data_IF_743910202562
#
_entry.id   IF_743910202562
#
_cell.length_a   1.000
_cell.length_b   1.000
_cell.length_c   1.000
_cell.angle_alpha   90.00
_cell.angle_beta   90.00
_cell.angle_gamma   90.00
#
_symmetry.space_group_name_H-M   'P 1'
#
loop_
_entity.id
_entity.type
_entity.pdbx_description
1 polymer ?
#
# COMPACT_ATOMS: atom_id res chain seq x y z
N UNK A 1 13.03 21.95 -22.71
CA UNK A 1 12.82 21.45 -21.88
C UNK A 1 11.77 21.62 -20.92
N UNK A 2 11.17 20.52 -20.41
CA UNK A 2 9.65 20.17 -20.32
C UNK A 2 9.58 20.60 -18.79
N UNK A 3 8.70 21.47 -18.20
CA UNK A 3 8.21 21.75 -16.64
C UNK A 3 8.04 20.07 -15.99
N UNK A 4 7.50 19.06 -16.66
CA UNK A 4 6.93 18.48 -16.40
C UNK A 4 7.98 17.24 -14.72
N UNK A 5 9.27 17.63 -15.42
CA UNK A 5 10.09 16.95 -14.10
C UNK A 5 10.69 17.14 -12.95
N UNK A 6 10.00 18.39 -12.47
CA UNK A 6 10.52 18.74 -11.00
C UNK A 6 9.58 18.33 -10.01
N UNK A 7 8.09 18.27 -10.56
CA UNK A 7 7.49 17.69 -9.50
C UNK A 7 7.34 16.34 -8.59
N UNK A 8 7.71 15.32 -9.90
CA UNK A 8 7.96 13.92 -9.24
C UNK A 8 8.78 13.60 -8.23
N UNK A 9 9.64 14.19 -8.07
CA UNK A 9 10.74 14.54 -6.96
C UNK A 9 10.38 14.87 -5.72
N UNK A 10 8.98 15.08 -5.76
CA UNK A 10 8.33 15.92 -4.22
C UNK A 10 7.62 14.77 -3.57
N UNK A 11 7.14 13.91 -4.38
CA UNK A 11 6.20 12.80 -4.21
C UNK A 11 6.99 11.44 -3.76
N UNK A 12 6.41 10.87 -2.50
CA UNK A 12 7.12 9.57 -2.16
C UNK A 12 5.70 8.24 -2.80
N UNK A 13 6.76 7.19 -2.83
CA UNK A 13 6.12 5.98 -2.91
C UNK A 13 5.85 4.88 -2.13
N UNK A 14 4.54 4.66 -1.87
CA UNK A 14 4.39 2.96 -1.11
C UNK A 14 4.32 2.00 -2.17
N UNK A 15 5.33 0.89 -1.86
CA UNK A 15 4.82 -0.25 -2.95
C UNK A 15 3.64 -1.20 -2.12
N UNK A 16 2.77 -1.90 -2.26
CA UNK A 16 1.62 -2.52 -1.96
C UNK A 16 0.85 -1.70 -1.00
N UNK A 17 -0.38 -2.43 -1.55
CA UNK A 17 -1.47 -2.00 -0.76
C UNK A 17 -2.61 -2.55 0.22
N UNK A 18 -0.94 -3.51 0.49
CA UNK A 18 -1.89 -4.13 2.23
C UNK A 18 -2.11 -3.43 3.37
N UNK A 19 -2.35 -3.96 4.45
CA UNK A 19 -2.44 -3.58 5.89
C UNK A 19 -1.20 -2.50 5.87
N UNK A 20 0.05 -2.65 5.60
CA UNK A 20 0.76 -2.11 6.13
C UNK A 20 1.46 -0.94 4.93
N UNK A 21 1.02 -1.19 3.88
CA UNK A 21 0.97 -0.01 2.79
C UNK A 21 0.01 0.89 3.00
N UNK A 22 -1.38 0.68 3.47
CA UNK A 22 -2.14 1.39 4.06
C UNK A 22 -2.21 2.66 4.92
N UNK A 23 -1.49 1.85 6.19
CA UNK A 23 -1.00 2.54 6.93
C UNK A 23 -0.22 3.58 6.94
N UNK A 24 1.30 3.23 6.60
CA UNK A 24 2.16 3.64 5.83
C UNK A 24 1.65 5.22 4.87
N UNK A 25 0.83 5.14 3.54
CA UNK A 25 0.26 5.85 3.35
C UNK A 25 -0.79 7.06 3.75
N UNK A 26 -1.20 6.25 4.74
CA UNK A 26 -2.15 7.00 5.58
C UNK A 26 -1.29 8.22 6.67
N UNK A 27 -0.41 7.72 7.56
CA UNK A 27 0.52 8.42 7.79
C UNK A 27 1.33 9.80 7.22
N UNK A 28 1.66 9.22 5.57
CA UNK A 28 2.28 10.21 4.80
C UNK A 28 1.53 12.02 4.76
N UNK A 29 0.27 10.88 4.15
CA UNK A 29 -1.02 12.03 3.70
C UNK A 29 -1.02 12.55 5.18
N UNK A 30 -1.44 12.59 6.07
CA UNK A 30 -1.55 13.16 7.56
C UNK A 30 -0.49 13.66 8.00
N UNK A 31 0.97 13.52 7.76
CA UNK A 31 2.14 14.03 7.47
C UNK A 31 2.15 15.31 6.88
N UNK A 32 0.94 15.42 5.34
CA UNK A 32 1.25 16.60 4.64
C UNK A 32 2.06 15.94 3.42
N UNK A 33 2.75 14.89 3.71
CA UNK A 33 3.93 14.72 2.61
C UNK A 33 2.82 13.98 0.97
N UNK A 34 2.77 14.67 -0.10
CA UNK A 34 2.49 13.95 -1.54
C UNK A 34 3.00 12.57 -1.18
N UNK A 35 1.91 11.54 -1.32
CA UNK A 35 2.08 10.21 -2.08
C UNK A 35 0.97 9.61 -1.93
N UNK A 36 1.92 8.47 -2.67
CA UNK A 36 0.88 7.48 -3.73
C UNK A 36 1.01 6.03 -3.64
N UNK A 37 0.32 5.20 -3.88
CA UNK A 37 0.39 3.65 -3.49
C UNK A 37 0.32 2.99 -5.33
N UNK A 38 1.29 1.62 -5.49
CA UNK A 38 1.54 1.12 -5.96
C UNK A 38 0.58 -0.15 -5.68
N UNK A 39 0.04 -0.61 -6.62
CA UNK A 39 -0.34 -2.05 -6.03
C UNK A 39 -0.79 -2.77 -7.30
N UNK A 40 -0.33 -4.22 -7.46
CA UNK A 40 0.07 -4.53 -8.60
C UNK A 40 -1.70 -5.66 -8.77
N UNK A 41 -2.28 -5.37 -7.79
CA UNK A 41 -3.71 -6.43 -8.19
C UNK A 41 -4.72 -5.22 -8.30
N UNK A 42 -5.61 -5.60 -8.56
CA UNK A 42 -7.05 -4.57 -8.90
C UNK A 42 -7.78 -4.10 -7.58
N UNK A 43 -7.13 -4.60 -6.40
CA UNK A 43 -8.00 -4.16 -5.38
C UNK A 43 -6.96 -4.18 -4.10
N UNK A 44 -7.21 -3.29 -3.13
CA UNK A 44 -6.17 -3.39 -1.61
C UNK A 44 -6.86 -4.71 -0.77
N UNK A 45 -5.32 -4.62 0.04
CA UNK A 45 -6.16 -5.63 1.10
C UNK A 45 -4.95 -6.72 1.22
N UNK A 46 -4.14 -6.60 0.09
CA UNK A 46 -3.03 -7.38 0.10
C UNK A 46 -2.97 -8.97 0.53
N UNK A 47 -2.53 -9.64 1.59
CA UNK A 47 -2.45 -11.21 1.21
C UNK A 47 -4.08 -11.63 2.10
N UNK A 48 -5.31 -10.56 2.46
CA UNK A 48 -6.01 -10.89 2.59
C UNK A 48 -7.26 -10.75 1.34
N UNK A 49 -6.87 -10.30 0.46
CA UNK A 49 -7.41 -10.14 -0.78
C UNK A 49 -7.76 -11.60 -1.37
N UNK A 50 -8.69 -12.21 -0.66
CA UNK A 50 -8.74 -13.78 -0.99
C UNK A 50 -9.24 -13.49 -2.51
N UNK A 51 -8.26 -14.86 -3.28
CA UNK A 51 -8.61 -14.96 -4.50
C UNK A 51 -7.45 -14.26 -5.29
N UNK A 52 -6.57 -13.48 -5.00
CA UNK A 52 -6.12 -12.37 -5.67
C UNK A 52 -4.59 -13.58 -6.13
N UNK A 53 -3.32 -13.45 -7.10
CA UNK A 53 -2.80 -13.80 -7.24
C UNK A 53 -1.71 -14.33 -6.09
N UNK A 54 -1.87 -13.79 -4.87
CA UNK A 54 -0.74 -13.84 -4.12
C UNK A 54 -1.19 -13.98 -2.65
N UNK A 55 -2.30 -13.85 -2.81
CA UNK A 55 -3.24 -14.21 -1.76
C UNK A 55 -2.86 -15.71 -1.02
N UNK A 56 -2.34 -15.56 0.23
CA UNK A 56 -2.23 -17.05 1.14
C UNK A 56 -3.44 -17.45 2.25
N UNK A 57 -4.69 -16.89 2.24
CA UNK A 57 -5.91 -16.99 2.79
C UNK A 57 -6.38 -18.34 2.03
N UNK A 58 -6.96 -19.04 2.98
CA UNK A 58 -8.34 -20.05 2.49
C UNK A 58 -9.53 -19.10 3.04
N UNK A 59 -10.18 -20.58 2.08
CA UNK A 59 -11.56 -19.96 2.84
C UNK A 59 -12.05 -20.18 4.05
N UNK A 60 -11.49 -21.04 4.87
CA UNK A 60 -11.62 -20.87 6.59
C UNK A 60 -10.78 -20.07 7.19
N UNK A 61 -9.95 -19.32 6.69
CA UNK A 61 -8.86 -18.62 7.39
C UNK A 61 -9.47 -17.42 8.14
N UNK A 62 -9.14 -17.43 10.00
CA UNK A 62 -9.54 -16.71 10.54
C UNK A 62 -8.11 -15.91 11.52
N UNK A 63 -8.32 -14.85 11.81
CA UNK A 63 -7.31 -14.03 12.62
C UNK A 63 -6.77 -15.12 13.52
N UNK A 64 -5.43 -15.39 14.14
CA UNK A 64 -4.72 -15.88 14.91
C UNK A 64 -4.58 -15.33 16.59
N UNK A 65 -4.39 -13.74 16.17
CA UNK A 65 -4.55 -12.55 17.06
C UNK A 65 -6.13 -12.30 17.56
N UNK A 66 -6.32 -11.86 18.70
CA UNK A 66 -7.77 -11.09 18.74
C UNK A 66 -7.97 -9.96 18.01
N UNK A 67 -9.57 -9.49 17.83
CA UNK A 67 -9.33 -8.63 16.82
C UNK A 67 -8.55 -7.27 17.52
N UNK A 68 -8.69 -6.76 19.02
CA UNK A 68 -8.25 -5.54 20.28
C UNK A 68 -6.74 -6.03 19.90
N UNK A 69 -6.12 -6.69 19.19
CA UNK A 69 -4.69 -7.04 19.26
C UNK A 69 -4.32 -6.88 18.04
N UNK A 70 -5.14 -6.68 16.62
CA UNK A 70 -4.94 -6.55 15.40
C UNK A 70 -5.58 -5.45 14.37
N UNK A 71 -6.57 -5.05 15.45
CA UNK A 71 -6.88 -3.12 14.98
C UNK A 71 -6.29 -2.53 15.25
N UNK A 72 -6.22 -1.63 13.75
CA UNK A 72 -5.03 -0.33 14.18
C UNK A 72 -5.90 0.27 15.23
N UNK A 73 -4.68 1.37 15.90
CA UNK A 73 -5.17 2.45 17.05
C UNK A 73 -5.75 3.54 16.99
N UNK A 74 -5.96 3.85 15.60
CA UNK A 74 -6.44 5.21 15.13
C UNK A 74 -7.99 4.48 14.60
N UNK A 75 -8.55 3.30 14.27
CA UNK A 75 -9.42 2.79 13.54
C UNK A 75 -10.28 1.11 14.23
N UNK A 76 -10.18 1.41 15.53
CA UNK A 76 -10.96 -0.14 15.89
C UNK A 76 -12.12 -0.98 14.94
N UNK A 77 -12.01 -1.83 15.07
CA UNK A 77 -12.77 -3.00 14.44
C UNK A 77 -14.08 -2.63 15.20
N UNK A 78 -15.20 -3.26 14.35
CA UNK A 78 -16.36 -3.36 14.91
C UNK A 78 -16.59 -4.22 15.97
N UNK A 79 -17.41 -3.62 17.32
CA UNK A 79 -17.75 -4.27 18.23
C UNK A 79 -18.31 -5.43 18.46
N UNK A 80 -19.41 -5.77 17.24
CA UNK A 80 -20.05 -7.00 17.13
C UNK A 80 -19.66 -7.79 16.29
N UNK A 81 -18.08 -7.83 15.88
CA UNK A 81 -17.71 -8.90 15.33
C UNK A 81 -17.12 -9.37 16.56
N UNK A 82 -16.83 -11.20 15.68
CA UNK A 82 -16.23 -12.34 16.97
C UNK A 82 -14.76 -11.85 17.19
N UNK A 83 -14.31 -12.04 18.13
CA UNK A 83 -13.34 -11.94 18.88
C UNK A 83 -11.89 -12.05 17.87
N UNK A 84 -11.97 -13.12 16.84
CA UNK A 84 -11.21 -13.36 15.53
C UNK A 84 -11.72 -13.39 14.41
N UNK A 85 -12.20 -12.31 13.87
CA UNK A 85 -12.33 -11.88 12.71
C UNK A 85 -11.82 -12.99 11.14
N UNK A 86 -12.77 -13.50 10.41
CA UNK A 86 -12.32 -14.38 9.40
C UNK A 86 -11.87 -13.36 8.22
N UNK A 87 -11.00 -13.83 7.22
CA UNK A 87 -10.13 -13.19 6.11
C UNK A 87 -11.23 -12.15 5.45
N UNK A 88 -13.01 -12.48 5.00
CA UNK A 88 -13.57 -11.40 4.14
C UNK A 88 -14.13 -10.01 5.65
N UNK A 89 -13.89 -10.39 6.82
CA UNK A 89 -14.34 -9.56 7.33
C UNK A 89 -12.92 -8.87 8.00
N UNK A 90 -11.99 -9.17 7.60
CA UNK A 90 -10.20 -8.76 7.14
C UNK A 90 -10.14 -7.23 6.20
N UNK A 91 -10.26 -8.25 5.13
CA UNK A 91 -10.82 -7.44 4.12
C UNK A 91 -11.45 -6.10 3.91
N UNK A 92 -13.09 -6.68 4.61
CA UNK A 92 -14.10 -5.50 4.87
C UNK A 92 -13.13 -4.42 5.80
N UNK A 93 -12.93 -4.67 6.83
CA UNK A 93 -12.23 -3.57 7.79
C UNK A 93 -11.05 -2.66 6.50
N UNK A 94 -9.89 -3.52 5.88
CA UNK A 94 -9.46 -2.47 5.27
C UNK A 94 -9.89 -1.40 3.93
N UNK A 95 -11.26 -2.34 3.82
CA UNK A 95 -12.02 -0.99 2.69
C UNK A 95 -12.07 -0.27 3.66
N UNK A 96 -12.98 -0.61 4.81
CA UNK A 96 -13.30 1.15 5.57
C UNK A 96 -12.61 2.09 5.73
N UNK A 97 -11.40 1.27 6.09
CA UNK A 97 -10.31 2.49 6.58
C UNK A 97 -9.51 2.95 5.60
N UNK A 98 -9.66 2.74 4.24
CA UNK A 98 -9.22 3.28 3.12
C UNK A 98 -9.83 4.06 2.91
N UNK A 99 -11.37 4.01 2.90
CA UNK A 99 -12.36 4.98 2.68
C UNK A 99 -12.36 5.90 3.39
N UNK A 100 -12.53 5.77 4.83
CA UNK A 100 -12.51 6.80 6.14
C UNK A 100 -11.58 7.40 5.93
N UNK A 101 -10.21 7.63 5.53
CA UNK A 101 -8.79 7.74 5.49
C UNK A 101 -9.15 8.60 4.09
N UNK A 102 -9.60 8.02 2.99
CA UNK A 102 -9.80 8.69 1.75
C UNK A 102 -8.53 8.23 0.91
N UNK A 103 -8.17 7.15 1.32
CA UNK A 103 -6.48 6.56 0.62
C UNK A 103 -7.12 6.00 -0.81
N UNK A 104 -8.37 5.44 -1.22
CA UNK A 104 -8.28 5.09 -2.67
C UNK A 104 -7.88 5.93 -3.54
N UNK A 105 -8.16 6.69 -3.65
CA UNK A 105 -7.12 7.96 -4.26
C UNK A 105 -6.40 8.25 -4.95
N UNK A 106 -5.56 7.58 -4.01
CA UNK A 106 -4.16 8.06 -3.67
C UNK A 106 -3.11 6.23 -4.41
N UNK A 107 -4.52 5.28 -4.34
CA UNK A 107 -3.55 4.44 -5.04
C UNK A 107 -4.16 4.04 -6.51
N UNK A 108 -2.65 3.18 -6.44
CA UNK A 108 -2.68 2.71 -8.19
C UNK A 108 -2.94 1.36 -8.46
N UNK A 109 -4.22 1.22 -8.55
CA UNK A 109 -3.99 -0.47 -9.08
C UNK A 109 -3.48 -0.40 -10.19
N UNK A 110 -3.13 -1.93 -10.29
CA UNK A 110 -2.58 -2.65 -11.66
C UNK A 110 -1.17 -2.43 -12.00
N UNK A 111 -0.85 -1.51 -11.11
CA UNK A 111 0.37 -0.88 -11.23
C UNK A 111 1.15 -2.16 -10.88
N UNK A 112 2.02 -2.39 -11.06
CA UNK A 112 3.10 -4.01 -10.78
C UNK A 112 4.80 -3.03 -11.35
N UNK A 113 5.41 -2.85 -9.91
CA UNK A 113 6.62 -3.07 -9.82
C UNK A 113 7.60 -3.64 -10.44
N UNK A 114 8.48 -3.49 -11.32
CA UNK A 114 9.52 -4.59 -11.73
C UNK A 114 10.98 -4.14 -11.20
N UNK A 115 11.21 -3.03 -11.07
CA UNK A 115 12.55 -2.62 -11.08
C UNK A 115 12.81 -1.20 -10.06
N UNK A 116 13.53 -0.92 -9.10
CA UNK A 116 13.46 0.07 -8.73
C UNK A 116 15.29 0.52 -8.44
N UNK A 117 15.77 1.47 -9.23
CA UNK A 117 17.17 2.28 -9.11
C UNK A 117 17.09 3.49 -8.80
N UNK A 118 18.01 3.81 -7.80
CA UNK A 118 18.56 5.22 -7.01
C UNK A 118 18.96 6.62 -7.85
N UNK A 119 18.14 7.07 -8.21
CA UNK A 119 18.89 8.37 -8.91
C UNK A 119 19.57 8.94 -8.30
N UNK A 120 21.05 9.22 -8.51
CA UNK A 120 22.28 9.55 -7.78
C UNK A 120 22.89 10.58 -9.22
N UNK A 121 23.09 11.90 -8.04
CA UNK A 121 23.89 13.16 -8.93
C UNK A 121 24.79 13.41 -7.98
N UNK A 122 26.53 13.11 -8.22
CA UNK A 122 27.60 13.85 -7.89
C UNK A 122 27.72 12.91 -6.31
N UNK A 123 27.67 11.92 -6.60
CA UNK A 123 27.21 10.63 -5.41
C UNK A 123 25.76 10.66 -4.27
N UNK A 124 25.40 11.52 -4.54
CA UNK A 124 24.24 12.01 -3.44
C UNK A 124 23.47 11.60 -4.23
N UNK A 125 21.85 11.19 -3.19
CA UNK A 125 20.92 10.22 -4.07
C UNK A 125 19.99 11.31 -4.43
N UNK A 126 19.27 11.81 -4.99
CA UNK A 126 18.20 12.58 -5.15
C UNK A 126 16.80 11.88 -4.95
N UNK A 127 16.66 10.78 -5.07
CA UNK A 127 15.43 9.72 -5.41
C UNK A 127 15.30 8.60 -5.57
N UNK A 128 14.30 8.07 -6.37
CA UNK A 128 14.55 6.69 -7.26
C UNK A 128 13.74 7.04 -8.43
N UNK A 129 13.75 6.23 -8.98
CA UNK A 129 12.83 5.46 -10.49
C UNK A 129 13.31 4.26 -10.37
N UNK A 130 11.49 3.83 -10.58
CA UNK A 130 10.54 2.76 -10.05
C UNK A 130 10.39 2.71 -11.80
N UNK A 131 10.23 1.27 -12.14
CA UNK A 131 10.20 0.75 -13.50
C UNK A 131 8.91 0.08 -13.29
N UNK A 132 7.98 0.09 -13.87
CA UNK A 132 6.55 -1.06 -13.61
C UNK A 132 5.83 -2.09 -14.73
N UNK A 133 5.40 -2.68 -14.96
CA UNK A 133 5.39 -3.95 -15.68
C UNK A 133 4.49 -3.40 -17.14
N UNK A 134 4.07 -2.67 -17.39
CA UNK A 134 3.41 -1.84 -18.63
C UNK A 134 4.60 -1.47 -19.43
N UNK A 135 6.24 -0.80 -19.11
CA UNK A 135 6.76 -0.35 -19.46
C UNK A 135 6.88 1.58 -19.09
N UNK A 136 5.86 1.89 -18.37
CA UNK A 136 6.14 2.66 -17.78
C UNK A 136 6.98 3.54 -16.71
N UNK A 137 7.87 4.25 -16.53
CA UNK A 137 8.68 4.95 -15.39
C UNK A 137 8.20 5.85 -14.41
N UNK A 138 8.25 5.72 -13.56
CA UNK A 138 8.07 7.09 -12.61
C UNK A 138 8.95 7.19 -11.06
N UNK A 139 9.27 8.72 -10.50
CA UNK A 139 10.25 9.10 -10.24
C UNK A 139 9.87 9.56 -8.92
N UNK A 140 10.23 8.91 -7.67
CA UNK A 140 10.07 9.59 -6.53
C UNK A 140 11.23 10.48 -5.43
N UNK A 141 10.77 10.87 -4.35
CA UNK A 141 11.69 11.27 -3.48
C UNK A 141 11.97 10.24 -2.99
N UNK A 142 11.34 9.56 -2.28
CA UNK A 142 11.37 8.33 -1.37
C UNK A 142 10.17 7.38 -1.59
N UNK A 143 10.58 5.88 -1.10
CA UNK A 143 10.16 4.55 -1.28
C UNK A 143 9.71 4.32 -0.05
N UNK A 144 8.74 3.48 0.19
CA UNK A 144 8.16 2.94 1.50
C UNK A 144 7.79 1.23 0.49
N UNK A 145 8.67 0.38 1.30
CA UNK A 145 8.47 -1.52 1.07
C UNK A 145 7.29 -2.01 1.49
N UNK A 146 5.99 -2.07 1.25
CA UNK A 146 4.65 -2.72 1.80
C UNK A 146 4.94 -4.12 0.88
N UNK A 147 5.45 -4.50 0.19
CA UNK A 147 4.95 -6.03 -0.82
C UNK A 147 4.69 -7.31 -0.14
N UNK A 148 4.67 -7.43 1.16
CA UNK A 148 4.54 -8.38 1.59
C UNK A 148 5.50 -9.43 2.00
N UNK A 149 5.29 -10.57 2.80
CA UNK A 149 6.94 -11.38 3.21
C UNK A 149 6.84 -12.82 1.54
N UNK A 150 5.83 -12.88 0.70
CA UNK A 150 5.29 -13.97 -0.32
C UNK A 150 5.46 -13.30 -1.96
N UNK A 151 7.40 -12.84 -1.67
CA UNK A 151 7.42 -12.24 -3.27
C UNK A 151 8.64 -13.80 -3.73
#
# INVERSE_FOLDING_TARGET
MSACESNDLLKWCVIGAGPSGLTALKNLLQCGIQAECLEREDDLGGNWYFGSSTSRVFESTKLISSKSLTEFTDFPMPHEWPAYPDHKQCLAYLHQYSDYFGLREHILFQNSVTRITPITRNHVRQGWQVDLEDGTTRNYAGLIFASGHNH
#
